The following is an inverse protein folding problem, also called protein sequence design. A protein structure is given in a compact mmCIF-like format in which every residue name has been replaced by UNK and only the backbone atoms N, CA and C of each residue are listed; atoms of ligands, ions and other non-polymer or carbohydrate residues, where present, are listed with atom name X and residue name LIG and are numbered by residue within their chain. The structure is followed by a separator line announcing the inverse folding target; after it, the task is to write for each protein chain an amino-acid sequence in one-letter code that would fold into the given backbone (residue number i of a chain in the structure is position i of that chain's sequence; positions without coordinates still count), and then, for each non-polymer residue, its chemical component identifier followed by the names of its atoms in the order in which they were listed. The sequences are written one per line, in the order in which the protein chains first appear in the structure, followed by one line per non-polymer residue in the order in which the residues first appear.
data_IF_584320447629
#
_entry.id   IF_584320447629
#
_cell.length_a   1.000
_cell.length_b   1.000
_cell.length_c   1.000
_cell.angle_alpha   90.00
_cell.angle_beta   90.00
_cell.angle_gamma   90.00
#
_symmetry.space_group_name_H-M   'P 1'
#
loop_
_entity.id
_entity.type
_entity.pdbx_description
1 polymer ?
#
# COMPACT_ATOMS: atom_id res chain seq x y z
N UNK A 1 30.33 -20.05 -22.68
CA UNK A 1 30.44 -19.11 -21.71
C UNK A 1 30.56 -17.64 -21.39
N UNK A 2 29.75 -16.46 -21.15
CA UNK A 2 28.41 -16.53 -20.39
C UNK A 2 28.25 -15.17 -19.66
N UNK A 3 27.14 -14.48 -20.38
CA UNK A 3 26.76 -13.52 -19.13
C UNK A 3 26.98 -11.99 -18.91
N UNK A 4 27.06 -11.20 -19.91
CA UNK A 4 26.96 -9.64 -19.93
C UNK A 4 25.69 -9.39 -19.16
N UNK A 5 25.71 -9.38 -17.72
CA UNK A 5 24.40 -9.39 -16.62
C UNK A 5 24.13 -7.68 -16.35
N UNK A 6 23.80 -6.77 -17.21
CA UNK A 6 23.77 -5.57 -16.89
C UNK A 6 22.98 -4.94 -18.31
N UNK A 7 21.73 -5.35 -18.26
CA UNK A 7 20.93 -4.98 -19.74
C UNK A 7 19.80 -4.26 -18.90
N UNK A 8 19.98 -2.68 -19.02
CA UNK A 8 18.13 -2.44 -18.83
C UNK A 8 17.37 -2.38 -17.93
N UNK A 9 17.91 -2.95 -16.54
CA UNK A 9 16.61 -2.81 -15.33
C UNK A 9 17.00 -0.90 -14.34
N UNK A 10 17.89 -0.93 -14.81
CA UNK A 10 18.47 0.79 -13.97
C UNK A 10 17.97 1.63 -14.27
N UNK A 11 18.15 1.65 -15.31
CA UNK A 11 17.26 2.86 -16.24
C UNK A 11 15.72 3.31 -16.42
N UNK A 12 15.40 2.36 -16.04
CA UNK A 12 13.81 2.28 -15.96
C UNK A 12 13.22 2.96 -14.58
N UNK A 13 13.67 2.36 -13.70
CA UNK A 13 13.69 3.83 -11.91
C UNK A 13 14.37 5.10 -11.88
N UNK A 14 15.51 5.22 -12.68
CA UNK A 14 16.19 6.27 -12.43
C UNK A 14 15.95 7.29 -13.53
N UNK A 15 15.46 6.75 -14.60
CA UNK A 15 14.85 7.74 -16.09
C UNK A 15 13.89 7.49 -16.36
N UNK A 16 12.71 7.26 -16.02
CA UNK A 16 11.64 6.89 -16.47
C UNK A 16 10.82 8.18 -16.73
N UNK A 17 10.47 8.73 -17.92
CA UNK A 17 9.72 9.86 -17.93
C UNK A 17 8.01 10.01 -16.86
N UNK A 18 7.63 9.08 -16.37
CA UNK A 18 6.61 9.25 -15.46
C UNK A 18 7.23 8.31 -14.05
N UNK A 19 7.27 9.33 -13.16
CA UNK A 19 7.86 8.56 -11.23
C UNK A 19 6.77 7.77 -11.11
N UNK A 20 5.82 7.16 -11.66
CA UNK A 20 4.91 6.04 -11.33
C UNK A 20 4.63 5.03 -12.27
N UNK A 21 5.11 3.91 -12.68
CA UNK A 21 4.50 2.94 -13.52
C UNK A 21 3.85 2.03 -12.93
N UNK A 22 1.86 2.88 -12.71
CA UNK A 22 1.49 1.91 -12.63
C UNK A 22 0.17 1.23 -13.80
N UNK A 23 0.69 1.60 -14.84
CA UNK A 23 -0.26 0.74 -15.70
C UNK A 23 0.64 -0.76 -16.77
N UNK A 24 2.00 -0.62 -16.09
CA UNK A 24 2.51 -2.18 -15.82
C UNK A 24 2.54 -2.96 -14.53
N UNK A 25 1.65 -2.65 -13.51
CA UNK A 25 1.46 -3.47 -12.54
C UNK A 25 0.51 -4.40 -13.12
N UNK A 26 0.94 -5.97 -12.37
CA UNK A 26 0.07 -6.82 -12.71
C UNK A 26 -0.95 -6.94 -11.69
N UNK A 27 -2.45 -6.90 -12.13
CA UNK A 27 -3.29 -6.74 -11.23
C UNK A 27 -3.61 -5.41 -10.80
N UNK A 28 -3.32 -4.50 -11.21
CA UNK A 28 -3.32 -3.30 -11.07
C UNK A 28 -4.71 -2.58 -10.22
N UNK A 29 -6.09 -3.35 -10.65
CA UNK A 29 -7.00 -2.50 -10.04
C UNK A 29 -7.42 -3.12 -8.84
N UNK A 30 -7.04 -4.90 -8.65
CA UNK A 30 -7.03 -5.65 -7.31
C UNK A 30 -6.85 -4.97 -6.26
N UNK A 31 -5.22 -4.47 -6.70
CA UNK A 31 -4.20 -4.13 -5.82
C UNK A 31 -4.41 -2.70 -5.29
N UNK A 32 -5.00 -2.15 -6.36
CA UNK A 32 -5.50 -0.68 -5.92
C UNK A 32 -6.90 -0.45 -5.08
N UNK A 33 -7.79 -1.65 -5.51
CA UNK A 33 -8.99 -2.07 -4.69
C UNK A 33 -8.40 -2.00 -3.41
N UNK A 34 -7.69 -3.31 -3.18
CA UNK A 34 -7.37 -3.58 -1.91
C UNK A 34 -6.73 -2.70 -0.78
N UNK A 35 -5.78 -1.93 -1.71
CA UNK A 35 -5.04 -0.74 -1.12
C UNK A 35 -5.97 0.41 -0.14
N UNK A 36 -6.73 0.34 -1.07
CA UNK A 36 -8.16 1.28 -0.56
C UNK A 36 -8.64 0.92 0.44
N UNK A 37 -9.31 0.09 0.68
CA UNK A 37 -9.98 -0.80 0.90
C UNK A 37 -9.33 -0.89 2.32
N UNK A 38 -8.03 -1.62 2.74
CA UNK A 38 -7.40 -1.39 3.09
C UNK A 38 -7.03 -0.19 4.20
N UNK A 39 -6.87 0.65 3.56
CA UNK A 39 -6.46 1.95 3.98
C UNK A 39 -7.95 2.96 4.65
N UNK A 40 -8.86 2.55 4.60
CA UNK A 40 -10.23 3.35 4.60
C UNK A 40 -10.48 2.25 6.23
N UNK A 41 -10.41 1.07 5.98
CA UNK A 41 -11.09 -0.04 7.10
C UNK A 41 -9.65 0.44 8.93
N UNK A 42 -8.61 0.60 7.95
CA UNK A 42 -7.97 1.23 9.43
C UNK A 42 -8.20 2.77 10.09
N UNK A 43 -8.58 3.38 9.03
CA UNK A 43 -9.43 4.97 9.41
C UNK A 43 -10.61 4.68 10.14
N UNK A 44 -11.07 3.96 9.78
CA UNK A 44 -12.75 3.83 10.55
C UNK A 44 -12.37 3.29 11.21
N UNK A 45 -11.38 1.49 11.68
CA UNK A 45 -11.53 0.84 12.37
C UNK A 45 -10.20 1.11 13.92
N UNK A 46 -9.48 1.84 13.56
CA UNK A 46 -8.89 2.16 15.09
C UNK A 46 -9.53 3.31 15.91
N UNK A 47 -10.40 4.31 15.37
CA UNK A 47 -11.14 5.52 15.95
C UNK A 47 -12.28 4.61 16.80
N UNK A 48 -12.91 3.92 16.68
CA UNK A 48 -13.96 2.94 16.57
C UNK A 48 -13.76 2.28 18.03
N UNK A 49 -12.08 1.46 17.73
CA UNK A 49 -12.07 0.82 18.80
C UNK A 49 -11.11 1.59 20.05
N UNK A 50 -10.81 2.75 19.53
CA UNK A 50 -10.19 3.51 20.83
C UNK A 50 -11.83 4.02 21.70
N UNK A 51 -12.62 4.55 21.09
CA UNK A 51 -13.84 4.80 22.05
C UNK A 51 -14.57 3.26 22.54
N UNK A 52 -14.79 2.44 22.14
CA UNK A 52 -14.88 0.90 22.47
C UNK A 52 -13.92 1.07 23.96
N UNK A 53 -12.81 0.87 23.61
CA UNK A 53 -11.51 0.93 24.85
C UNK A 53 -12.02 1.64 26.22
N UNK A 54 -12.34 3.47 25.65
CA UNK A 54 -12.08 4.10 26.59
C UNK A 54 -13.86 3.95 27.41
N UNK A 55 -14.88 3.84 26.93
CA UNK A 55 -15.86 3.42 27.24
C UNK A 55 -15.74 2.32 28.18
N UNK A 56 -15.33 0.82 27.89
CA UNK A 56 -15.11 -0.21 28.91
C UNK A 56 -14.19 0.01 30.20
N UNK A 57 -13.36 1.47 30.13
CA UNK A 57 -12.50 1.89 31.04
C UNK A 57 -13.31 2.83 32.03
N UNK A 58 -14.25 3.52 31.25
CA UNK A 58 -15.14 4.26 32.44
C UNK A 58 -16.42 3.66 32.86
N UNK A 59 -17.02 2.49 32.17
CA UNK A 59 -17.68 1.72 32.37
C UNK A 59 -17.26 0.75 34.00
N UNK A 60 -15.60 0.85 33.96
CA UNK A 60 -15.65 -0.19 35.31
C UNK A 60 -15.50 0.89 36.30
N UNK A 61 -15.57 1.98 36.55
CA UNK A 61 -15.55 2.57 38.15
C UNK A 61 -16.96 2.77 38.36
#
# INVERSE_FOLDING_TARGET
MGGHAHGNDYEYYLHAKHMYNLDRMKHQKLKMSLGVLTAFSIGVGVPVYAVIFQQRKTASG
#
